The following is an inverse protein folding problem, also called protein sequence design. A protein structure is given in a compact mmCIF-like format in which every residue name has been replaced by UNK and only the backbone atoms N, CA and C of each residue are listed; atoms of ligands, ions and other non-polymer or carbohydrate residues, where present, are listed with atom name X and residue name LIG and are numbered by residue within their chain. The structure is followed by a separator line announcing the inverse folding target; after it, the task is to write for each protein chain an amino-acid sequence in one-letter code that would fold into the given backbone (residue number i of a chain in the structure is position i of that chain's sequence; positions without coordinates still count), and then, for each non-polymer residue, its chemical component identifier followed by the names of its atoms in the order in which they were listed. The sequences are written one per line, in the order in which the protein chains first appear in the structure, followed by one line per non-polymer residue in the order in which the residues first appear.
data_IF_521806696653
#
_entry.id   IF_521806696653
#
_cell.length_a   1.000
_cell.length_b   1.000
_cell.length_c   1.000
_cell.angle_alpha   90.00
_cell.angle_beta   90.00
_cell.angle_gamma   90.00
#
_symmetry.space_group_name_H-M   'P 1'
#
loop_
_entity.id
_entity.type
_entity.pdbx_description
1 polymer ?
#
# COMPACT_ATOMS: atom_id res chain seq x y z
N UNK A 1 -0.47 3.54 2.50
CA UNK A 1 -0.43 4.34 3.78
C UNK A 1 -2.00 4.51 4.09
N UNK A 2 -1.84 4.49 5.78
CA UNK A 2 -3.25 4.78 6.06
C UNK A 2 -3.86 5.93 5.88
N UNK A 3 -5.07 6.15 5.84
CA UNK A 3 -6.02 7.47 5.74
C UNK A 3 -7.35 7.72 6.21
N UNK A 4 -7.88 8.46 6.24
CA UNK A 4 -9.59 8.79 7.07
C UNK A 4 -9.82 9.80 6.11
N UNK A 5 -11.13 10.00 5.83
CA UNK A 5 -11.66 11.24 5.30
C UNK A 5 -11.73 11.99 5.96
N UNK A 6 -11.38 13.50 6.01
CA UNK A 6 -10.90 14.85 6.57
C UNK A 6 -12.15 15.97 6.82
N UNK A 7 -12.50 16.11 7.62
CA UNK A 7 -13.52 17.52 7.66
C UNK A 7 -12.62 18.44 7.06
N UNK A 8 -13.54 19.48 6.83
CA UNK A 8 -13.23 20.88 6.31
C UNK A 8 -12.30 21.60 7.77
N UNK A 9 -11.20 21.77 6.94
CA UNK A 9 -9.94 22.64 8.10
C UNK A 9 -9.38 21.60 9.01
N UNK A 10 -9.42 20.07 8.72
CA UNK A 10 -8.96 19.41 9.81
C UNK A 10 -7.72 18.84 8.92
N UNK A 11 -6.35 18.55 9.23
CA UNK A 11 -5.06 17.85 8.86
C UNK A 11 -4.99 16.68 9.02
N UNK A 12 -4.77 15.52 8.21
CA UNK A 12 -5.03 14.44 7.65
C UNK A 12 -3.91 13.39 9.26
N UNK A 13 -2.87 13.71 9.46
CA UNK A 13 -3.15 13.54 10.87
C UNK A 13 -3.85 13.44 11.96
N UNK A 14 -4.82 14.39 12.23
CA UNK A 14 -5.64 14.76 13.43
C UNK A 14 -6.72 14.01 12.79
N UNK A 15 -7.12 13.74 11.57
CA UNK A 15 -8.46 13.18 11.74
C UNK A 15 -8.06 11.17 11.66
N UNK A 16 -6.73 11.06 11.58
CA UNK A 16 -6.25 9.72 11.66
C UNK A 16 -5.84 9.19 13.04
N UNK A 17 -5.31 10.32 14.20
CA UNK A 17 -5.36 10.30 15.48
C UNK A 17 -6.43 10.18 15.97
N UNK A 18 -7.76 11.12 15.96
CA UNK A 18 -9.10 11.02 16.42
C UNK A 18 -10.09 10.22 15.93
N UNK A 19 -9.83 9.36 15.02
CA UNK A 19 -11.02 8.37 13.99
C UNK A 19 -10.65 7.39 13.81
N UNK A 20 -9.37 6.73 13.68
CA UNK A 20 -8.49 5.34 13.55
C UNK A 20 -7.74 5.95 11.82
N UNK A 21 -7.87 4.91 10.98
CA UNK A 21 -7.88 4.36 10.11
C UNK A 21 -9.10 3.88 9.33
N UNK A 22 -9.56 4.30 8.11
CA UNK A 22 -10.60 4.11 6.82
C UNK A 22 -10.10 3.56 6.37
N UNK A 23 -9.24 3.62 5.54
CA UNK A 23 -9.31 3.03 4.24
C UNK A 23 -7.65 2.77 4.21
N UNK A 24 -6.85 2.48 3.14
CA UNK A 24 -5.48 2.36 3.05
C UNK A 24 -5.30 2.60 1.30
N UNK A 25 -4.00 3.61 1.49
CA UNK A 25 -4.03 3.61 -0.11
C UNK A 25 -2.50 2.97 -0.61
N UNK A 26 -2.48 2.55 -1.76
CA UNK A 26 -1.70 2.07 -2.19
C UNK A 26 -1.38 2.58 -3.37
N UNK A 27 -0.26 2.68 -3.21
CA UNK A 27 0.81 3.70 -4.17
C UNK A 27 1.69 3.21 -4.68
N UNK A 28 2.31 2.17 -5.26
CA UNK A 28 3.20 1.38 -5.60
C UNK A 28 2.97 0.60 -7.02
N UNK A 29 1.87 0.94 -7.46
CA UNK A 29 1.38 0.52 -9.24
C UNK A 29 1.91 1.79 -10.01
N UNK A 30 2.31 0.90 -11.00
CA UNK A 30 2.99 1.85 -12.09
C UNK A 30 1.74 1.92 -13.54
N UNK A 31 2.08 3.01 -14.00
CA UNK A 31 0.56 2.69 -15.09
C UNK A 31 1.03 1.87 -15.94
N UNK A 32 0.00 1.16 -16.03
CA UNK A 32 -0.33 0.88 -17.24
C UNK A 32 -0.06 1.21 -18.74
N UNK A 33 1.04 0.86 -19.25
CA UNK A 33 1.02 1.88 -20.98
C UNK A 33 0.54 1.15 -21.94
N UNK A 34 -0.47 0.00 -21.44
CA UNK A 34 -0.86 -0.70 -22.74
C UNK A 34 -2.73 -0.91 -22.70
N UNK A 35 -2.96 0.30 -21.50
CA UNK A 35 -4.54 0.68 -21.00
C UNK A 35 -4.52 2.01 -21.07
N UNK A 36 -5.72 2.32 -21.82
CA UNK A 36 -6.04 3.72 -22.14
C UNK A 36 -6.30 4.47 -20.87
N UNK A 37 -6.90 3.39 -19.53
CA UNK A 37 -7.07 3.85 -18.36
C UNK A 37 -6.10 3.73 -17.24
N UNK A 38 -5.00 2.98 -17.40
CA UNK A 38 -3.88 2.49 -16.73
C UNK A 38 -3.69 1.64 -16.13
N UNK A 39 -4.58 1.30 -16.31
CA UNK A 39 -5.01 -0.23 -14.90
C UNK A 39 -6.35 -1.32 -15.56
N UNK A 40 -6.14 -2.15 -15.72
CA UNK A 40 -7.25 -3.17 -15.66
C UNK A 40 -8.18 -3.95 -14.67
N UNK A 41 -9.41 -4.94 -14.96
CA UNK A 41 -9.64 -5.42 -13.83
C UNK A 41 -8.88 -6.50 -13.18
N UNK A 42 -8.24 -7.37 -13.88
CA UNK A 42 -7.53 -8.59 -13.62
C UNK A 42 -6.35 -7.61 -12.51
N UNK A 43 -5.61 -6.82 -12.60
CA UNK A 43 -4.54 -5.37 -11.96
C UNK A 43 -5.38 -5.02 -10.49
N UNK A 44 -6.93 -4.97 -10.62
CA UNK A 44 -7.41 -4.54 -9.82
C UNK A 44 -7.56 -5.65 -8.87
N UNK A 45 -8.53 -6.60 -9.33
CA UNK A 45 -8.74 -7.98 -8.31
C UNK A 45 -7.46 -8.91 -7.41
N UNK A 46 -6.37 -8.48 -8.25
CA UNK A 46 -5.14 -9.27 -7.65
C UNK A 46 -5.12 -8.11 -6.40
N UNK A 47 -4.79 -7.04 -6.65
CA UNK A 47 -4.81 -6.03 -5.53
C UNK A 47 -5.83 -6.18 -4.48
N UNK A 48 -6.93 -6.51 -4.59
CA UNK A 48 -7.82 -6.97 -3.91
C UNK A 48 -7.26 -8.28 -2.81
N UNK A 49 -7.28 -9.27 -3.69
CA UNK A 49 -6.85 -10.57 -3.13
C UNK A 49 -5.45 -10.71 -2.37
N UNK A 50 -4.66 -9.54 -2.77
CA UNK A 50 -3.48 -9.31 -1.86
C UNK A 50 -3.60 -8.59 -0.92
N UNK A 51 -4.16 -7.47 -0.77
CA UNK A 51 -4.47 -6.63 0.53
C UNK A 51 -5.73 -7.62 1.43
N UNK A 52 -6.40 -8.41 1.20
CA UNK A 52 -7.36 -9.50 2.20
C UNK A 52 -6.15 -10.37 2.23
N UNK A 53 -5.04 -11.20 1.44
CA UNK A 53 -4.33 -11.48 2.29
C UNK A 53 -3.77 -11.25 3.14
N UNK A 54 -3.23 -10.07 3.49
CA UNK A 54 -2.19 -9.10 4.14
C UNK A 54 -3.25 -8.89 5.21
N UNK A 55 -4.36 -8.44 4.99
CA UNK A 55 -5.00 -8.48 6.35
C UNK A 55 -5.64 -9.59 7.63
N UNK A 56 -5.85 -10.99 6.46
CA UNK A 56 -5.61 -12.01 7.06
C UNK A 56 -4.41 -12.96 7.59
N UNK A 57 -2.56 -12.43 7.09
CA UNK A 57 -2.52 -13.28 7.30
C UNK A 57 -1.55 -12.30 9.56
N UNK A 58 -0.64 -12.76 9.61
CA UNK A 58 -0.36 -12.44 11.03
C UNK A 58 1.19 -11.67 10.60
N UNK A 59 0.74 -9.94 11.56
CA UNK A 59 1.54 -9.46 10.95
C UNK A 59 2.47 -9.03 12.37
N UNK A 60 3.29 -9.59 12.91
CA UNK A 60 4.22 -9.44 14.23
C UNK A 60 4.62 -7.79 13.86
N UNK A 61 4.94 -7.22 15.60
CA UNK A 61 5.04 -5.60 15.38
C UNK A 61 6.62 -4.97 14.78
N UNK A 62 6.93 -4.66 13.69
CA UNK A 62 8.29 -4.47 13.17
C UNK A 62 9.05 -4.01 13.84
N UNK A 63 10.13 -5.07 14.57
CA UNK A 63 11.68 -5.05 14.82
C UNK A 63 12.31 -3.72 14.46
N UNK A 64 13.51 -3.27 14.70
CA UNK A 64 14.28 -2.12 13.99
C UNK A 64 14.54 -2.23 13.16
N UNK A 65 15.16 -3.31 12.85
CA UNK A 65 16.02 -4.07 11.01
C UNK A 65 14.97 -4.41 10.36
N UNK A 66 13.86 -5.10 10.63
CA UNK A 66 12.85 -6.00 9.56
C UNK A 66 12.25 -4.50 8.18
N UNK A 67 11.77 -3.29 9.19
CA UNK A 67 11.56 -1.89 8.26
C UNK A 67 12.83 -1.76 7.18
N UNK A 68 14.24 -1.98 7.20
CA UNK A 68 14.96 -1.39 6.65
C UNK A 68 15.42 -3.04 5.64
N UNK A 69 15.07 -4.35 5.64
CA UNK A 69 14.81 -5.66 4.93
C UNK A 69 14.16 -5.49 4.23
N UNK A 70 12.69 -4.64 4.43
CA UNK A 70 11.38 -4.86 3.68
C UNK A 70 11.60 -4.00 2.68
N UNK A 71 12.37 -2.59 3.28
CA UNK A 71 13.09 -1.82 1.99
C UNK A 71 14.18 -2.57 1.13
N UNK A 72 14.95 -3.11 1.76
CA UNK A 72 15.97 -3.91 1.04
C UNK A 72 15.15 -4.58 -0.15
N UNK A 73 14.56 -5.39 0.15
CA UNK A 73 14.03 -7.03 -0.64
C UNK A 73 12.96 -5.18 -1.99
N UNK A 74 12.57 -4.37 -1.53
CA UNK A 74 11.58 -3.51 -2.30
C UNK A 74 12.40 -2.96 -3.52
N UNK A 75 13.61 -2.48 -2.88
CA UNK A 75 14.74 -2.00 -3.80
C UNK A 75 15.24 -3.09 -4.63
N UNK A 76 15.81 -4.65 -4.31
CA UNK A 76 16.16 -5.56 -5.26
C UNK A 76 15.03 -5.57 -6.39
N UNK A 77 13.88 -5.73 -5.83
CA UNK A 77 12.96 -6.46 -7.15
C UNK A 77 12.28 -5.12 -7.88
N UNK A 78 12.88 -3.88 -7.93
CA UNK A 78 12.58 -3.12 -8.51
C UNK A 78 13.99 -2.36 -9.72
N UNK A 79 15.16 -3.11 -9.00
CA UNK A 79 16.64 -2.58 -9.77
C UNK A 79 16.54 -4.00 -10.83
N UNK A 80 16.46 -5.23 -10.12
CA UNK A 80 16.78 -6.95 -10.96
C UNK A 80 15.67 -8.19 -10.59
N UNK A 81 14.24 -7.43 -10.42
CA UNK A 81 13.40 -8.20 -10.28
C UNK A 81 12.73 -9.44 -11.69
N UNK A 82 13.51 -9.25 -12.46
CA UNK A 82 13.24 -10.14 -13.33
C UNK A 82 14.84 -10.68 -14.52
N UNK A 83 15.56 -10.84 -13.30
CA UNK A 83 17.27 -10.94 -13.24
C UNK A 83 17.33 -12.76 -13.37
#
# INVERSE_FOLDING_TARGET
RPKRVTYTGERPIQALVARGVQYVEVRLLDINPFLPVGIDLPQARFLDAFLLYCALQESPQFESSECSNCTSNFLSVVKEGRR
#
